data_IF_699071750569
#
_entry.id   IF_699071750569
#
_cell.length_a   1.000
_cell.length_b   1.000
_cell.length_c   1.000
_cell.angle_alpha   90.00
_cell.angle_beta   90.00
_cell.angle_gamma   90.00
#
_symmetry.space_group_name_H-M   'P 1'
#
loop_
_entity.id
_entity.type
_entity.pdbx_description
1 polymer ?
#
# COMPACT_ATOMS: atom_id res chain seq x y z
N UNK A 1 -50.49 -9.83 56.72
CA UNK A 1 -51.03 -9.02 56.20
C UNK A 1 -50.04 -8.87 54.85
N UNK A 2 -50.40 -9.33 53.48
CA UNK A 2 -49.61 -9.75 52.31
C UNK A 2 -48.11 -9.71 52.15
N UNK A 3 -47.67 -10.77 51.66
CA UNK A 3 -46.50 -10.30 51.14
C UNK A 3 -46.11 -9.64 49.90
N UNK A 4 -45.29 -8.87 49.41
CA UNK A 4 -45.14 -8.02 48.35
C UNK A 4 -44.56 -9.06 47.04
N UNK A 5 -45.31 -9.75 46.33
CA UNK A 5 -44.63 -10.01 45.16
C UNK A 5 -44.25 -9.54 43.74
N UNK A 6 -43.42 -8.71 43.96
CA UNK A 6 -43.02 -8.02 42.46
C UNK A 6 -41.71 -8.72 41.59
N UNK A 7 -42.02 -9.95 41.10
CA UNK A 7 -41.00 -10.42 40.33
C UNK A 7 -40.21 -9.73 39.47
N UNK A 8 -39.01 -9.80 38.88
CA UNK A 8 -38.63 -8.59 38.04
C UNK A 8 -38.75 -9.22 36.40
N UNK A 9 -39.62 -8.98 35.66
CA UNK A 9 -39.94 -8.97 34.13
C UNK A 9 -38.78 -9.01 33.88
N UNK A 10 -38.22 -10.10 33.21
CA UNK A 10 -37.44 -10.20 31.94
C UNK A 10 -37.97 -9.49 30.98
N UNK A 11 -36.73 -8.12 30.60
CA UNK A 11 -36.94 -7.37 29.51
C UNK A 11 -35.98 -8.32 28.59
N UNK A 12 -36.91 -8.66 27.42
CA UNK A 12 -36.35 -9.04 26.20
C UNK A 12 -35.20 -8.24 25.72
N UNK A 13 -34.26 -8.10 25.33
CA UNK A 13 -33.75 -7.03 24.21
C UNK A 13 -34.19 -6.76 23.09
N UNK A 14 -34.27 -5.67 22.84
CA UNK A 14 -35.23 -5.43 21.94
C UNK A 14 -34.03 -6.09 20.24
N UNK A 15 -34.61 -6.44 19.30
CA UNK A 15 -34.29 -6.90 18.37
C UNK A 15 -33.13 -5.94 17.71
N UNK A 16 -31.65 -6.51 18.20
CA UNK A 16 -30.70 -5.33 17.75
C UNK A 16 -30.58 -5.40 16.06
N UNK A 17 -30.64 -4.10 15.69
CA UNK A 17 -30.61 -3.75 14.13
C UNK A 17 -29.55 -4.89 13.85
N UNK A 18 -29.45 -5.84 12.93
CA UNK A 18 -28.55 -6.41 12.42
C UNK A 18 -28.76 -5.85 10.95
N UNK A 19 -27.84 -4.11 10.77
CA UNK A 19 -28.13 -3.72 9.60
C UNK A 19 -26.74 -2.67 9.85
N UNK A 20 -25.60 -2.91 9.12
CA UNK A 20 -24.10 -1.65 9.00
C UNK A 20 -23.25 -2.42 8.40
N UNK A 21 -23.11 -3.69 8.17
CA UNK A 21 -21.99 -4.23 6.96
C UNK A 21 -22.31 -4.92 5.78
N UNK A 22 -23.59 -4.90 5.45
CA UNK A 22 -24.06 -5.91 4.45
C UNK A 22 -23.95 -4.92 3.12
N UNK A 23 -23.87 -3.93 2.61
CA UNK A 23 -23.62 -3.22 1.81
C UNK A 23 -22.09 -1.91 1.50
N UNK A 24 -21.06 -2.61 2.05
CA UNK A 24 -19.56 -2.28 2.06
C UNK A 24 -18.82 -3.16 1.14
N UNK A 25 -18.83 -4.44 1.27
CA UNK A 25 -18.71 -5.65 0.22
C UNK A 25 -19.07 -5.20 -1.36
N UNK A 26 -20.42 -5.24 -1.72
CA UNK A 26 -20.80 -5.00 -3.01
C UNK A 26 -20.49 -3.25 -3.28
N UNK A 27 -20.24 -2.97 -2.53
CA UNK A 27 -20.01 -1.24 -2.70
C UNK A 27 -18.74 -1.26 -3.21
N UNK A 28 -17.95 -2.15 -2.63
CA UNK A 28 -16.48 -2.12 -2.93
C UNK A 28 -16.33 -2.86 -4.70
N UNK A 29 -17.20 -4.04 -4.70
CA UNK A 29 -17.38 -4.38 -5.69
C UNK A 29 -17.62 -4.01 -6.62
N UNK A 30 -18.39 -3.37 -6.97
CA UNK A 30 -19.09 -2.28 -7.58
C UNK A 30 -18.48 -1.24 -9.03
N UNK A 31 -17.23 -0.68 -7.39
CA UNK A 31 -16.09 0.18 -8.05
C UNK A 31 -15.16 -0.60 -8.89
N UNK A 32 -14.85 -1.96 -8.06
CA UNK A 32 -13.88 -2.48 -8.96
C UNK A 32 -14.53 -2.74 -10.24
N UNK A 33 -15.49 -3.29 -10.39
CA UNK A 33 -16.12 -3.41 -11.96
C UNK A 33 -16.24 -2.72 -12.72
N UNK A 34 -16.65 -1.00 -12.59
CA UNK A 34 -16.66 -0.20 -12.58
C UNK A 34 -15.35 0.04 -13.29
N UNK A 35 -14.49 0.05 -12.71
CA UNK A 35 -12.81 0.36 -13.16
C UNK A 35 -12.19 -0.63 -13.84
N UNK A 36 -12.55 -1.67 -13.70
CA UNK A 36 -12.28 -2.57 -14.52
C UNK A 36 -12.62 -2.74 -15.92
N UNK A 37 -14.39 -2.40 -16.17
CA UNK A 37 -14.89 -2.25 -17.42
C UNK A 37 -14.09 -0.66 -17.91
N UNK A 38 -13.76 0.75 -17.61
CA UNK A 38 -13.44 1.99 -17.60
C UNK A 38 -11.65 1.77 -18.10
N UNK A 39 -10.80 1.14 -17.57
CA UNK A 39 -9.49 0.86 -17.72
C UNK A 39 -9.73 -0.67 -18.95
N UNK A 40 -10.03 -1.45 -19.44
CA UNK A 40 -10.26 -2.55 -20.13
C UNK A 40 -9.28 -2.04 -20.95
N UNK A 41 -9.23 -1.49 -22.25
CA UNK A 41 -8.18 -1.67 -22.94
C UNK A 41 -6.75 -1.77 -22.13
N UNK A 42 -6.40 -0.86 -21.35
CA UNK A 42 -4.96 -0.81 -20.50
C UNK A 42 -5.20 -2.18 -19.71
N UNK A 43 -6.01 -2.70 -19.46
CA UNK A 43 -5.83 -3.95 -18.76
C UNK A 43 -5.47 -4.87 -19.50
N UNK A 44 -6.20 -5.69 -20.49
CA UNK A 44 -5.72 -6.59 -21.40
C UNK A 44 -4.19 -6.07 -22.54
N UNK A 45 -3.82 -5.04 -23.02
CA UNK A 45 -2.40 -4.71 -23.05
C UNK A 45 -1.52 -4.92 -21.81
N UNK A 46 -1.72 -4.66 -20.33
CA UNK A 46 -1.05 -5.45 -18.95
C UNK A 46 -1.00 -7.15 -19.41
N UNK A 47 -2.28 -7.46 -19.93
CA UNK A 47 -2.38 -9.19 -20.24
C UNK A 47 -1.24 -9.43 -20.91
N UNK A 48 -1.79 -9.25 -22.32
CA UNK A 48 -1.16 -9.09 -23.19
C UNK A 48 0.83 -9.03 -23.52
N UNK A 49 1.15 -7.87 -22.63
CA UNK A 49 2.73 -8.15 -22.79
C UNK A 49 2.46 -8.63 -21.46
N UNK A 50 2.42 -9.29 -20.67
CA UNK A 50 2.73 -10.27 -19.85
C UNK A 50 2.88 -11.49 -20.34
N UNK A 51 2.19 -11.66 -20.94
CA UNK A 51 2.28 -13.17 -21.82
C UNK A 51 3.28 -13.14 -22.74
N UNK A 52 3.61 -11.89 -23.82
CA UNK A 52 4.72 -12.07 -23.86
C UNK A 52 5.86 -11.92 -23.46
N UNK A 53 6.51 -11.24 -22.36
CA UNK A 53 7.15 -10.95 -21.60
C UNK A 53 7.70 -12.92 -20.71
N UNK A 54 6.61 -13.20 -20.60
CA UNK A 54 7.04 -14.99 -20.17
C UNK A 54 7.53 -15.55 -21.48
N UNK A 55 6.55 -15.50 -22.74
CA UNK A 55 7.38 -16.31 -23.56
C UNK A 55 8.54 -15.79 -23.78
N UNK A 56 8.86 -14.44 -24.01
CA UNK A 56 10.28 -13.95 -24.27
C UNK A 56 11.12 -14.35 -23.44
N UNK A 57 11.12 -14.39 -21.86
CA UNK A 57 11.72 -15.33 -20.88
C UNK A 57 12.66 -16.55 -21.19
N UNK A 58 11.65 -17.28 -21.70
CA UNK A 58 11.88 -18.83 -21.90
C UNK A 58 12.74 -18.52 -23.14
N UNK A 59 12.18 -17.33 -24.08
CA UNK A 59 13.06 -17.76 -25.33
C UNK A 59 14.56 -17.27 -25.38
N UNK A 60 14.36 -15.88 -24.74
CA UNK A 60 15.56 -15.14 -24.55
C UNK A 60 15.31 -14.15 -23.66
N UNK A 61 16.36 -14.74 -22.46
CA UNK A 61 15.75 -13.91 -21.05
C UNK A 61 16.70 -12.35 -21.26
N UNK A 62 17.94 -12.64 -22.12
CA UNK A 62 18.58 -11.39 -22.07
C UNK A 62 17.93 -10.34 -22.88
N UNK A 63 17.16 -10.83 -23.91
CA UNK A 63 16.44 -9.23 -24.50
C UNK A 63 15.46 -9.22 -23.28
N UNK A 64 14.20 -9.78 -22.71
CA UNK A 64 13.58 -9.22 -21.69
C UNK A 64 14.66 -8.53 -20.47
N UNK A 65 15.55 -8.67 -20.13
CA UNK A 65 16.32 -7.65 -19.11
C UNK A 65 16.44 -6.80 -19.92
N UNK A 66 16.98 -6.23 -20.98
CA UNK A 66 17.46 -5.57 -21.46
C UNK A 66 16.08 -4.10 -21.28
N UNK A 67 14.61 -4.71 -21.81
CA UNK A 67 13.53 -3.92 -21.69
C UNK A 67 12.65 -3.82 -20.75
N UNK A 68 13.09 -4.83 -19.77
CA UNK A 68 12.12 -4.41 -18.41
C UNK A 68 12.23 -3.56 -17.25
N UNK A 69 11.29 -2.92 -17.30
CA UNK A 69 11.27 -1.99 -15.72
C UNK A 69 10.11 -2.14 -14.93
N UNK A 70 10.56 -1.32 -13.63
CA UNK A 70 10.14 -2.00 -12.23
C UNK A 70 8.37 -0.97 -13.30
N UNK A 71 8.08 -0.21 -13.64
CA UNK A 71 6.40 0.44 -13.91
C UNK A 71 6.01 -0.49 -14.52
N UNK A 72 6.57 -1.18 -15.60
CA UNK A 72 5.64 -2.29 -16.04
C UNK A 72 5.09 -3.37 -15.55
N UNK A 73 6.17 -3.90 -14.28
CA UNK A 73 5.97 -4.91 -13.29
C UNK A 73 4.47 -4.17 -12.45
N UNK A 74 4.75 -2.94 -12.39
CA UNK A 74 3.01 -1.78 -11.79
C UNK A 74 1.78 -2.66 -12.28
N UNK A 75 2.46 -2.72 -14.11
CA UNK A 75 0.75 -2.52 -14.66
C UNK A 75 0.50 -3.93 -14.35
N UNK A 76 1.28 -4.96 -14.56
CA UNK A 76 0.54 -6.50 -14.62
C UNK A 76 0.50 -6.65 -12.88
N UNK A 77 0.82 -6.27 -11.84
CA UNK A 77 0.13 -6.97 -10.60
C UNK A 77 -1.35 -5.94 -10.63
N UNK A 78 -1.16 -4.46 -11.02
CA UNK A 78 -1.96 -3.64 -11.11
C UNK A 78 -3.37 -4.58 -11.74
N UNK A 79 -3.50 -4.59 -12.88
CA UNK A 79 -4.32 -5.77 -13.54
C UNK A 79 -4.61 -6.93 -12.97
N UNK A 80 -3.42 -8.32 -12.15
CA UNK A 80 -4.20 -9.03 -11.64
C UNK A 80 -4.40 -9.08 -10.49
N UNK A 81 -4.78 -7.84 -9.73
CA UNK A 81 -5.25 -7.52 -8.35
C UNK A 81 -6.59 -7.03 -8.58
N UNK A 82 -6.82 -5.87 -10.35
CA UNK A 82 -7.77 -5.82 -10.02
C UNK A 82 -9.02 -6.83 -10.82
N UNK A 83 -8.39 -8.28 -11.38
CA UNK A 83 -9.32 -9.01 -11.90
C UNK A 83 -9.47 -9.90 -10.91
N UNK A 84 -8.50 -10.23 -9.50
CA UNK A 84 -8.17 -11.18 -8.44
C UNK A 84 -9.06 -10.73 -7.52
N UNK A 85 -9.43 -9.30 -7.04
CA UNK A 85 -9.95 -9.01 -5.77
C UNK A 85 -11.67 -8.75 -6.37
N UNK A 86 -12.42 -8.46 -7.76
CA UNK A 86 -13.59 -9.37 -7.43
C UNK A 86 -14.00 -10.54 -7.48
N UNK A 87 -13.19 -11.38 -8.45
CA UNK A 87 -13.66 -12.70 -7.80
C UNK A 87 -13.16 -13.55 -6.54
N UNK A 88 -12.61 -12.75 -5.73
CA UNK A 88 -12.25 -13.37 -3.74
C UNK A 88 -13.79 -12.87 -3.74
N UNK A 89 -14.07 -11.43 -3.73
CA UNK A 89 -15.18 -11.01 -2.85
C UNK A 89 -16.55 -11.08 -3.90
N UNK A 90 -16.62 -11.82 -4.85
CA UNK A 90 -17.96 -12.93 -5.21
C UNK A 90 -17.69 -14.01 -4.46
N UNK A 91 -16.75 -14.77 -4.66
CA UNK A 91 -16.93 -15.85 -3.87
C UNK A 91 -17.42 -15.65 -2.70
N UNK A 92 -16.49 -14.78 -1.91
CA UNK A 92 -17.08 -13.98 -0.46
C UNK A 92 -18.99 -13.90 0.07
N UNK A 93 -19.22 -13.40 -0.96
CA UNK A 93 -20.62 -13.10 -1.02
C UNK A 93 -21.51 -14.17 -1.66
N UNK A 94 -20.93 -15.00 -2.53
CA UNK A 94 -21.55 -16.17 -2.66
C UNK A 94 -21.39 -17.02 -1.45
N UNK A 95 -20.39 -17.57 -1.00
CA UNK A 95 -20.65 -18.52 0.43
C UNK A 95 -21.44 -17.74 1.77
N UNK A 96 -21.21 -16.12 2.05
CA UNK A 96 -22.51 -15.84 3.19
C UNK A 96 -23.58 -16.10 2.74
N UNK A 97 -24.03 -15.93 1.17
CA UNK A 97 -25.76 -16.22 1.13
C UNK A 97 -25.92 -17.53 1.17
N UNK A 98 -24.92 -19.00 1.16
CA UNK A 98 -25.39 -20.49 0.55
C UNK A 98 -25.08 -20.45 2.39
N UNK A 99 -24.39 -19.92 3.39
CA UNK A 99 -24.64 -20.51 4.84
C UNK A 99 -25.65 -19.82 5.41
N UNK A 100 -26.19 -18.88 4.94
CA UNK A 100 -27.73 -17.55 5.06
C UNK A 100 -29.34 -18.95 4.90
N UNK A 101 -28.29 -19.66 4.04
CA UNK A 101 -29.32 -20.71 3.53
C UNK A 101 -29.49 -22.11 4.39
N UNK A 102 -28.58 -22.37 5.13
CA UNK A 102 -28.10 -23.35 5.59
C UNK A 102 -28.37 -23.46 7.29
N UNK A 103 -28.23 -22.26 8.15
CA UNK A 103 -28.22 -21.68 9.12
C UNK A 103 -29.63 -21.76 9.91
N UNK A 104 -30.46 -22.27 9.04
CA UNK A 104 -31.78 -22.58 9.83
C UNK A 104 -32.63 -23.17 10.20
N UNK A 105 -31.39 -24.31 10.50
CA UNK A 105 -31.36 -25.68 11.16
C UNK A 105 -31.03 -25.64 12.36
N UNK A 106 -31.67 -26.31 13.75
CA UNK A 106 -30.80 -26.19 14.95
C UNK A 106 -29.51 -27.43 15.35
N UNK A 107 -28.58 -26.46 15.09
CA UNK A 107 -27.43 -27.30 16.05
C UNK A 107 -26.15 -26.29 16.24
N UNK A 108 -25.99 -26.44 17.96
CA UNK A 108 -25.05 -25.80 18.40
C UNK A 108 -23.72 -25.97 18.43
N UNK A 109 -23.02 -25.30 17.66
CA UNK A 109 -21.79 -25.64 17.58
C UNK A 109 -20.65 -24.94 18.62
N UNK A 110 -20.22 -25.70 19.18
CA UNK A 110 -19.11 -24.90 19.71
C UNK A 110 -18.15 -24.10 18.92
N UNK A 111 -18.08 -22.63 18.75
CA UNK A 111 -17.34 -21.76 17.32
C UNK A 111 -15.74 -22.05 18.28
N UNK A 112 -14.92 -22.73 17.04
CA UNK A 112 -13.60 -22.30 17.27
C UNK A 112 -13.34 -21.00 17.77
N UNK A 113 -11.73 -21.29 18.74
CA UNK A 113 -11.42 -19.35 19.22
C UNK A 113 -11.52 -18.20 17.52
N UNK A 114 -10.85 -18.77 16.73
CA UNK A 114 -10.60 -18.59 15.76
C UNK A 114 -12.23 -17.66 15.12
N UNK A 115 -12.99 -18.31 15.20
CA UNK A 115 -14.44 -17.88 14.38
C UNK A 115 -15.19 -16.91 15.86
N UNK A 116 -14.68 -17.36 17.22
CA UNK A 116 -15.08 -16.35 18.47
C UNK A 116 -14.28 -14.83 17.86
N UNK A 117 -12.99 -14.73 18.24
CA UNK A 117 -12.35 -13.37 17.71
C UNK A 117 -12.83 -13.14 16.78
N UNK A 118 -13.03 -13.46 15.71
CA UNK A 118 -13.07 -12.87 14.45
C UNK A 118 -14.78 -11.95 14.66
N UNK A 119 -15.76 -13.05 15.22
CA UNK A 119 -16.98 -12.67 15.45
C UNK A 119 -16.67 -11.03 16.66
N UNK A 120 -15.81 -11.57 17.46
CA UNK A 120 -15.72 -10.37 18.51
C UNK A 120 -15.08 -8.54 17.55
N UNK A 121 -13.97 -9.18 16.76
CA UNK A 121 -13.61 -7.97 15.46
C UNK A 121 -14.66 -7.45 14.73
N UNK A 122 -15.77 -8.37 14.08
CA UNK A 122 -16.68 -7.89 13.10
C UNK A 122 -18.10 -7.19 13.89
N UNK A 123 -17.86 -7.11 15.42
CA UNK A 123 -18.79 -6.10 16.20
C UNK A 123 -18.03 -4.96 16.39
N UNK A 124 -17.03 -4.69 16.29
CA UNK A 124 -16.10 -3.43 16.20
C UNK A 124 -16.45 -2.31 15.16
N UNK A 125 -17.36 -1.51 15.09
CA UNK A 125 -17.73 -0.60 14.38
C UNK A 125 -16.27 -0.17 13.28
N UNK A 126 -15.60 0.74 14.66
CA UNK A 126 -14.69 1.75 14.41
C UNK A 126 -13.45 1.11 13.87
N UNK A 127 -12.72 -0.04 14.19
CA UNK A 127 -11.52 -1.59 13.47
C UNK A 127 -12.29 -1.74 12.28
N UNK A 128 -13.67 -1.90 12.42
CA UNK A 128 -13.79 -2.23 10.54
C UNK A 128 -13.84 -1.04 9.50
N UNK A 129 -14.61 0.05 10.10
CA UNK A 129 -14.52 1.50 9.20
C UNK A 129 -12.48 1.70 9.22
N UNK A 130 -11.85 1.42 10.19
CA UNK A 130 -10.60 1.58 9.79
C UNK A 130 -9.59 0.28 8.57
N UNK A 131 -10.18 -0.79 9.05
CA UNK A 131 -9.91 -2.16 7.66
C UNK A 131 -10.26 -2.29 6.60
N UNK A 132 -11.46 -1.03 6.46
CA UNK A 132 -11.93 -0.57 5.21
C UNK A 132 -11.18 0.50 4.75
N UNK A 133 -10.57 1.52 5.53
CA UNK A 133 -9.85 2.51 4.91
C UNK A 133 -8.21 1.50 4.44
N UNK A 134 -7.58 0.75 5.61
CA UNK A 134 -6.70 0.49 4.93
C UNK A 134 -6.80 -0.36 3.72
N UNK A 135 -7.74 -0.77 3.19
CA UNK A 135 -8.03 -1.84 2.35
C UNK A 135 -7.79 -0.80 0.99
N UNK A 136 -8.93 0.24 0.95
CA UNK A 136 -8.87 1.29 0.05
C UNK A 136 -7.20 1.69 0.04
N UNK A 137 -6.99 2.29 0.88
CA UNK A 137 -5.16 2.70 0.62
C UNK A 137 -4.17 1.63 0.28
N UNK A 138 -4.05 0.32 0.62
CA UNK A 138 -3.48 -0.58 -0.20
C UNK A 138 -4.06 -0.87 -1.91
N UNK A 139 -5.18 -1.12 -1.72
CA UNK A 139 -5.86 -1.06 -3.26
C UNK A 139 -5.25 0.11 -4.02
N UNK A 140 -4.86 1.53 -3.56
CA UNK A 140 -4.81 2.53 -4.22
C UNK A 140 -3.63 2.59 -4.20
N UNK A 141 -2.46 1.50 -3.49
CA UNK A 141 -1.44 1.55 -4.22
C UNK A 141 -1.20 0.73 -5.18
N UNK A 142 -1.67 -0.57 -5.11
CA UNK A 142 -1.94 -1.78 -6.29
C UNK A 142 -2.25 -0.88 -7.70
N UNK A 143 -3.12 -0.08 -7.56
CA UNK A 143 -4.18 0.34 -8.65
C UNK A 143 -3.34 1.28 -9.47
N UNK A 144 -2.40 2.18 -9.24
CA UNK A 144 -1.96 3.70 -8.44
C UNK A 144 -2.06 3.59 -10.39
N UNK A 145 -1.22 2.83 -11.17
CA UNK A 145 -0.71 2.65 -12.59
C UNK A 145 -2.03 3.13 -13.56
N UNK A 146 -3.72 2.87 -12.71
CA UNK A 146 -5.00 2.73 -13.79
C UNK A 146 -5.59 4.24 -12.95
N UNK A 147 -5.47 4.41 -11.73
CA UNK A 147 -6.61 5.11 -11.79
C UNK A 147 -5.45 6.63 -11.06
N UNK A 148 -4.10 6.89 -11.48
CA UNK A 148 -3.38 7.97 -11.36
C UNK A 148 -3.54 8.98 -12.56
N UNK A 149 -4.05 10.35 -12.58
CA UNK A 149 -4.26 11.14 -13.78
C UNK A 149 -3.37 11.17 -14.42
N UNK A 150 -2.04 11.37 -14.27
CA UNK A 150 -0.84 11.61 -14.47
C UNK A 150 0.11 10.38 -14.14
N UNK A 151 1.14 10.78 -14.84
CA UNK A 151 2.36 9.84 -14.43
C UNK A 151 3.13 10.57 -13.33
N UNK A 152 3.83 10.23 -12.01
CA UNK A 152 3.95 10.72 -11.33
C UNK A 152 5.70 12.15 -11.38
N UNK A 153 5.97 11.27 -12.24
CA UNK A 153 7.55 11.62 -12.96
C UNK A 153 7.52 13.21 -14.13
N UNK A 154 6.29 12.99 -14.68
CA UNK A 154 5.93 14.31 -15.41
C UNK A 154 6.34 15.32 -14.94
N UNK A 155 7.62 15.98 -15.30
CA UNK A 155 7.42 17.03 -14.92
C UNK A 155 6.87 17.65 -16.52
N UNK A 156 5.95 19.12 -16.49
CA UNK A 156 4.98 19.47 -17.23
C UNK A 156 6.15 20.99 -17.75
N UNK A 157 5.35 21.71 -18.33
CA UNK A 157 5.66 23.55 -18.47
C UNK A 157 5.58 23.74 -17.64
N UNK A 158 6.81 24.16 -16.53
CA UNK A 158 6.51 24.89 -15.42
C UNK A 158 6.32 26.00 -15.15
N UNK A 159 6.20 26.65 -16.56
CA UNK A 159 6.61 28.29 -16.55
C UNK A 159 4.94 28.23 -16.50
N UNK A 160 3.86 27.72 -16.45
CA UNK A 160 2.36 26.77 -16.51
C UNK A 160 2.03 26.50 -15.35
N UNK A 161 2.79 25.52 -15.31
CA UNK A 161 2.21 24.53 -14.53
C UNK A 161 2.74 24.18 -12.94
N UNK A 162 3.88 24.86 -12.53
CA UNK A 162 4.05 25.21 -11.49
C UNK A 162 3.41 25.82 -10.61
N UNK A 163 3.05 25.33 -9.35
CA UNK A 163 2.83 25.90 -7.78
C UNK A 163 0.96 26.20 -7.95
N UNK A 164 0.45 25.83 -9.31
CA UNK A 164 -0.76 25.87 -9.44
C UNK A 164 -1.86 25.17 -7.76
N UNK A 165 -2.82 25.71 -7.46
CA UNK A 165 -3.37 24.90 -6.28
C UNK A 165 -4.78 24.28 -7.50
N UNK A 166 -5.28 23.38 -5.72
CA UNK A 166 -6.23 22.46 -5.99
C UNK A 166 -7.49 22.70 -7.19
N UNK A 167 -7.60 21.68 -7.46
CA UNK A 167 -8.72 22.15 -8.21
C UNK A 167 -8.57 23.07 -9.69
N UNK A 168 -6.81 23.30 -9.92
CA UNK A 168 -6.93 24.00 -11.07
C UNK A 168 -7.01 23.67 -12.74
N UNK A 169 -7.52 24.09 -13.45
CA UNK A 169 -8.45 23.62 -14.40
C UNK A 169 -7.15 24.38 -15.86
N UNK A 170 -6.44 23.59 -16.77
CA UNK A 170 -5.39 23.79 -17.80
C UNK A 170 -6.18 23.60 -19.04
N UNK A 171 -5.04 24.61 -20.06
CA UNK A 171 -5.54 24.38 -21.39
C UNK A 171 -3.93 23.45 -21.70
N UNK A 172 -4.25 22.17 -22.24
CA UNK A 172 -3.04 21.83 -23.21
C UNK A 172 -3.43 21.71 -24.66
N UNK A 173 -2.69 22.11 -25.44
CA UNK A 173 -1.97 21.81 -27.14
C UNK A 173 -1.83 20.13 -27.12
N UNK A 174 -2.43 19.97 -28.25
CA UNK A 174 -1.98 18.51 -28.66
C UNK A 174 -1.14 18.22 -29.74
N UNK A 175 0.50 17.88 -29.37
CA UNK A 175 1.28 17.92 -30.39
C UNK A 175 1.21 16.74 -31.28
N UNK A 176 1.17 16.82 -32.77
CA UNK A 176 1.21 15.34 -33.80
C UNK A 176 2.96 14.77 -33.01
N UNK A 177 4.09 15.42 -32.30
CA UNK A 177 5.08 14.50 -31.57
C UNK A 177 4.67 13.46 -30.42
N UNK A 178 4.96 12.26 -30.40
CA UNK A 178 4.79 11.54 -29.37
C UNK A 178 5.64 11.86 -28.25
N UNK A 179 4.68 10.97 -27.20
CA UNK A 179 5.19 11.81 -25.55
C UNK A 179 6.04 10.78 -25.30
N UNK A 180 7.39 10.81 -25.98
CA UNK A 180 8.86 9.80 -25.62
C UNK A 180 8.99 8.63 -26.24
N UNK A 181 10.31 8.70 -27.33
CA UNK A 181 10.72 7.29 -27.81
C UNK A 181 12.52 7.14 -27.21
N UNK A 182 13.01 6.38 -27.21
CA UNK A 182 14.20 6.20 -27.40
C UNK A 182 14.65 4.24 -26.94
N UNK A 183 13.47 3.41 -27.23
CA UNK A 183 14.01 2.05 -27.17
C UNK A 183 13.71 1.49 -28.59
N UNK A 184 14.39 1.66 -29.91
CA UNK A 184 14.52 1.24 -31.48
C UNK A 184 13.84 0.55 -31.43
N UNK A 185 13.10 0.46 -32.16
CA UNK A 185 12.51 -1.57 -33.05
C UNK A 185 13.67 -2.22 -33.34
N UNK A 186 14.20 -3.36 -32.88
CA UNK A 186 14.65 -4.21 -33.40
C UNK A 186 14.51 -4.49 -35.37
N UNK A 187 15.66 -4.37 -35.81
CA UNK A 187 15.30 -5.27 -37.32
C UNK A 187 15.90 -6.47 -37.33
N UNK A 188 15.29 -8.17 -38.07
CA UNK A 188 15.44 -8.73 -38.07
C UNK A 188 14.37 -9.77 -38.12
N UNK A 189 14.32 -10.88 -38.39
CA UNK A 189 13.52 -12.49 -38.54
C UNK A 189 13.12 -13.20 -37.22
N UNK A 190 12.41 -13.79 -36.79
CA UNK A 190 12.49 -14.68 -35.77
C UNK A 190 11.22 -14.22 -34.58
N UNK A 191 10.42 -15.29 -34.32
CA UNK A 191 9.77 -15.14 -32.96
C UNK A 191 9.68 -14.08 -31.81
N UNK A 192 11.48 -14.15 -31.46
CA UNK A 192 12.11 -13.39 -30.34
C UNK A 192 12.07 -12.14 -30.72
N UNK A 193 12.34 -11.64 -31.92
CA UNK A 193 12.25 -10.33 -32.51
C UNK A 193 11.10 -9.46 -32.18
N UNK A 194 9.82 -10.39 -32.79
CA UNK A 194 8.54 -10.33 -33.05
C UNK A 194 8.17 -9.71 -31.23
N UNK A 195 7.96 -10.81 -30.85
CA UNK A 195 7.74 -10.61 -29.42
C UNK A 195 8.34 -9.62 -28.28
N UNK A 196 9.56 -9.42 -28.60
CA UNK A 196 10.54 -7.56 -28.40
C UNK A 196 9.65 -6.82 -28.72
N UNK A 197 9.24 -6.60 -30.27
CA UNK A 197 9.22 -5.65 -30.71
C UNK A 197 7.73 -5.51 -30.46
N UNK A 198 6.56 -6.58 -30.63
CA UNK A 198 5.40 -6.35 -29.85
C UNK A 198 5.40 -6.08 -28.20
N UNK A 199 6.75 -6.18 -27.31
CA UNK A 199 6.69 -5.74 -25.88
C UNK A 199 7.16 -4.30 -25.43
N UNK A 200 8.19 -4.36 -26.43
CA UNK A 200 8.31 -2.42 -26.56
C UNK A 200 7.28 -1.63 -26.64
N UNK A 201 6.09 -1.99 -27.74
CA UNK A 201 5.09 -1.39 -28.18
C UNK A 201 4.16 -1.53 -27.19
N UNK A 202 3.88 -2.34 -26.30
CA UNK A 202 2.92 -2.44 -25.27
C UNK A 202 3.25 -1.97 -24.03
N UNK A 203 4.53 -1.76 -24.14
CA UNK A 203 5.40 -1.07 -22.95
C UNK A 203 5.16 0.63 -23.13
N UNK A 204 5.43 1.06 -24.20
CA UNK A 204 5.22 2.37 -24.85
C UNK A 204 4.02 3.17 -24.51
N UNK A 205 3.42 2.71 -24.79
CA UNK A 205 1.13 2.61 -25.02
C UNK A 205 0.64 2.35 -23.35
N UNK A 206 0.99 1.29 -22.39
CA UNK A 206 1.11 1.29 -21.05
C UNK A 206 2.03 2.67 -20.36
N UNK A 207 2.92 2.83 -20.69
CA UNK A 207 3.51 3.97 -19.91
C UNK A 207 3.22 5.48 -20.21
N UNK A 208 2.53 5.63 -21.82
CA UNK A 208 1.60 6.59 -21.69
C UNK A 208 0.02 6.63 -21.76
N UNK A 209 -0.31 5.41 -21.10
CA UNK A 209 -1.22 5.46 -20.52
C UNK A 209 -2.32 5.57 -22.06
N UNK A 210 -2.03 5.23 -23.19
CA UNK A 210 -2.96 5.64 -24.27
C UNK A 210 -2.88 6.69 -24.73
N UNK A 211 -1.96 7.82 -24.01
CA UNK A 211 -2.27 8.87 -24.51
C UNK A 211 -0.74 9.11 -25.52
N UNK A 212 -0.49 8.89 -26.83
CA UNK A 212 0.75 8.85 -27.26
C UNK A 212 1.93 9.96 -27.40
N UNK A 213 0.50 11.16 -27.26
CA UNK A 213 0.53 12.39 -28.43
C UNK A 213 1.66 13.54 -27.05
N UNK A 214 2.66 14.36 -27.70
CA UNK A 214 3.14 14.74 -26.27
C UNK A 214 2.11 16.18 -26.57
N UNK A 215 1.93 16.76 -25.16
CA UNK A 215 0.93 17.78 -24.91
C UNK A 215 1.87 19.06 -23.73
N UNK A 216 1.60 20.58 -24.78
CA UNK A 216 2.18 21.64 -24.21
C UNK A 216 0.88 22.28 -23.35
N UNK A 217 1.18 22.83 -22.15
CA UNK A 217 -0.05 23.89 -21.37
C UNK A 217 0.46 25.13 -21.74
N UNK A 218 -0.34 25.86 -21.78
CA UNK A 218 -0.31 27.33 -21.73
C UNK A 218 -1.80 27.90 -21.03
N UNK A 219 -1.18 29.04 -21.32
CA UNK A 219 -2.20 30.05 -20.28
C UNK A 219 -3.10 30.48 -21.64
N UNK A 220 -2.42 30.73 -22.65
CA UNK A 220 -3.75 30.90 -23.63
C UNK A 220 -3.18 30.51 -24.93
N UNK A 221 -3.63 30.42 -26.37
CA UNK A 221 -3.34 30.46 -27.13
C UNK A 221 -5.01 31.07 -28.51
N UNK A 222 -4.06 31.25 -30.08
CA UNK A 222 -4.53 31.65 -30.76
C UNK A 222 -4.31 31.09 -32.28
N UNK A 223 -4.80 31.35 -32.92
CA UNK A 223 -4.77 30.46 -33.89
C UNK A 223 -4.67 31.75 -35.08
N UNK A 224 -3.69 32.16 -35.77
CA UNK A 224 -4.03 33.40 -37.07
C UNK A 224 -3.22 32.69 -37.98
N UNK A 225 -3.68 32.76 -39.75
CA UNK A 225 -2.76 32.75 -40.56
C UNK A 225 -1.60 31.46 -40.78
N UNK A 226 -2.42 30.27 -40.61
CA UNK A 226 -1.81 28.82 -39.91
C UNK A 226 -0.57 28.76 -39.10
N UNK A 227 -0.33 29.76 -38.58
CA UNK A 227 0.26 29.37 -37.25
C UNK A 227 -0.40 29.68 -35.61
N UNK A 228 0.38 28.92 -34.90
CA UNK A 228 -0.53 29.01 -33.48
C UNK A 228 0.39 29.59 -32.85
N UNK A 229 -0.24 30.98 -32.25
CA UNK A 229 0.64 31.94 -30.82
C UNK A 229 -0.02 31.30 -29.83
N UNK A 230 1.04 30.97 -28.69
CA UNK A 230 0.55 30.69 -27.31
C UNK A 230 1.54 31.15 -26.11
N UNK A 231 0.77 31.45 -25.13
CA UNK A 231 1.53 31.93 -23.90
C UNK A 231 1.57 31.39 -22.99
N UNK A 232 3.07 31.26 -22.43
CA UNK A 232 3.49 30.28 -21.64
C UNK A 232 4.24 31.46 -20.20
N UNK A 233 3.29 31.85 -19.23
CA UNK A 233 4.10 32.61 -18.41
C UNK A 233 3.92 33.95 -18.88
N UNK A 234 5.34 34.37 -18.92
CA UNK A 234 5.77 36.07 -20.03
C UNK A 234 6.26 35.44 -21.18
N UNK A 235 6.59 34.47 -21.67
CA UNK A 235 6.94 34.09 -23.25
C UNK A 235 5.57 33.93 -24.15
N UNK A 236 5.68 34.37 -25.17
CA UNK A 236 4.69 34.27 -26.49
C UNK A 236 6.01 33.13 -27.16
N UNK A 237 5.29 32.13 -27.90
CA UNK A 237 5.90 31.36 -28.89
C UNK A 237 4.73 31.28 -29.64
N UNK A 238 5.33 30.89 -31.38
CA UNK A 238 4.69 30.52 -32.20
C UNK A 238 5.50 29.02 -32.49
N UNK A 239 3.80 28.45 -33.35
CA UNK A 239 4.06 27.24 -34.09
C UNK A 239 3.81 27.01 -34.84
N UNK A 240 4.13 26.08 -36.25
CA UNK A 240 2.73 25.56 -37.17
C UNK A 240 2.04 25.34 -37.23
N UNK A 241 0.38 25.05 -37.47
CA UNK A 241 -0.83 24.57 -37.17
C UNK A 241 -0.24 23.01 -37.54
N UNK A 242 0.91 22.98 -38.48
CA UNK A 242 1.29 21.07 -39.00
C UNK A 242 1.34 20.31 -37.33
N UNK A 243 1.83 21.20 -37.21
CA UNK A 243 2.58 20.24 -35.45
C UNK A 243 1.14 20.17 -34.69
N UNK A 244 0.56 20.49 -34.45
CA UNK A 244 -0.86 20.03 -33.73
C UNK A 244 -1.63 18.98 -34.34
N UNK A 245 -2.14 17.83 -33.51
CA UNK A 245 -2.67 16.77 -33.66
C UNK A 245 -4.07 17.10 -34.72
N UNK A 246 -4.72 17.42 -33.62
CA UNK A 246 -6.36 17.78 -34.37
C UNK A 246 -5.96 19.86 -34.29
N UNK A 247 -5.86 20.66 -35.82
CA UNK A 247 -6.09 21.68 -35.37
C UNK A 247 -7.95 22.33 -35.18
N UNK A 248 -8.49 21.62 -35.05
CA UNK A 248 -10.24 22.04 -35.15
C UNK A 248 -10.23 21.76 -33.49
N UNK A 249 -9.38 21.23 -33.05
CA UNK A 249 -9.74 21.08 -31.75
C UNK A 249 -8.42 20.65 -30.87
N UNK A 250 -7.71 21.78 -31.09
CA UNK A 250 -6.22 22.19 -30.80
C UNK A 250 -5.93 21.76 -29.26
N UNK A 251 -6.68 21.92 -28.03
CA UNK A 251 -5.99 22.14 -26.88
C UNK A 251 -7.03 20.97 -26.02
N UNK A 252 -7.00 20.64 -25.55
CA UNK A 252 -7.55 19.66 -24.39
C UNK A 252 -7.37 20.17 -22.69
N UNK A 253 -8.54 19.93 -22.19
CA UNK A 253 -8.69 20.63 -20.75
C UNK A 253 -7.68 18.93 -19.18
N UNK A 254 -7.97 19.91 -18.69
CA UNK A 254 -6.71 19.15 -17.68
C UNK A 254 -6.94 19.38 -16.32
N UNK A 255 -7.33 18.52 -15.63
CA UNK A 255 -7.93 19.05 -14.33
C UNK A 255 -6.51 18.56 -13.09
N UNK A 256 -5.96 19.63 -11.81
CA UNK A 256 -5.29 18.84 -11.12
C UNK A 256 -5.78 19.49 -9.80
N UNK A 257 -6.41 18.35 -9.54
CA UNK A 257 -7.46 18.22 -8.59
C UNK A 257 -6.38 18.35 -7.02
N UNK A 258 -5.67 18.18 -6.72
CA UNK A 258 -4.67 18.36 -5.46
C UNK A 258 -3.72 19.32 -5.82
N UNK A 259 -3.61 19.90 -7.41
CA UNK A 259 -2.38 21.51 -7.32
C UNK A 259 -1.55 20.62 -7.85
N UNK A 260 -0.30 21.37 -8.09
CA UNK A 260 0.95 20.40 -8.71
C UNK A 260 2.08 21.49 -7.69
N UNK A 261 3.66 20.72 -8.08
CA UNK A 261 4.53 21.19 -7.45
C UNK A 261 5.22 21.97 -8.19
N UNK A 262 6.29 22.36 -7.57
CA UNK A 262 7.50 23.49 -8.10
C UNK A 262 7.90 23.07 -9.87
N UNK A 263 7.78 21.85 -9.61
CA UNK A 263 7.99 21.19 -11.39
C UNK A 263 6.81 21.03 -11.84
N UNK A 264 6.14 21.60 -11.74
CA UNK A 264 4.51 21.15 -12.41
C UNK A 264 4.30 19.82 -12.51
N UNK A 265 4.75 18.87 -11.39
CA UNK A 265 4.07 17.59 -11.38
C UNK A 265 2.42 17.66 -10.40
N UNK A 266 1.73 16.67 -10.96
CA UNK A 266 -0.37 16.62 -10.29
C UNK A 266 0.12 16.06 -8.98
N UNK A 267 0.26 16.77 -7.72
CA UNK A 267 0.55 16.31 -6.67
C UNK A 267 -0.79 15.02 -6.13
N UNK A 268 -1.41 14.91 -7.02
CA UNK A 268 -2.44 13.38 -6.81
C UNK A 268 -2.29 12.40 -7.23
N UNK A 269 -1.53 12.88 -8.39
CA UNK A 269 -0.34 11.57 -8.61
C UNK A 269 0.42 10.92 -7.94
N UNK A 270 0.92 12.26 -7.57
CA UNK A 270 2.08 12.00 -6.83
C UNK A 270 1.70 11.39 -5.25
N UNK A 271 0.90 11.63 -4.60
CA UNK A 271 0.22 11.18 -3.61
C UNK A 271 -0.08 9.61 -3.64
N UNK A 272 -1.14 9.57 -4.75
CA UNK A 272 -1.13 8.08 -5.26
C UNK A 272 -0.03 6.91 -5.16
N UNK A 273 0.71 7.90 -6.02
CA UNK A 273 2.30 6.69 -5.94
C UNK A 273 2.77 6.18 -5.30
N UNK A 274 2.96 7.70 -4.13
CA UNK A 274 3.54 7.74 -2.89
C UNK A 274 3.20 6.32 -1.86
N UNK A 275 1.78 6.49 -1.87
CA UNK A 275 1.44 4.98 -1.25
C UNK A 275 1.54 3.61 -1.28
N UNK A 276 2.27 3.54 -2.54
CA UNK A 276 2.94 2.71 -2.98
C UNK A 276 4.32 2.28 -2.11
N UNK A 277 5.04 3.38 -1.90
CA UNK A 277 6.13 3.40 -1.38
C UNK A 277 5.98 3.08 -0.03
N UNK A 278 5.66 4.12 0.41
CA UNK A 278 5.58 4.58 1.74
C UNK A 278 4.46 3.06 2.90
N UNK A 279 3.57 2.39 1.90
CA UNK A 279 2.65 1.74 2.81
C UNK A 279 3.71 0.09 2.49
N UNK A 280 4.52 -0.10 1.26
CA UNK A 280 5.48 -0.93 1.36
C UNK A 280 6.56 -1.65 2.01
N UNK A 281 7.56 0.00 2.68
CA UNK A 281 7.64 0.11 3.68
C UNK A 281 7.37 -0.23 4.81
N UNK A 282 6.23 0.39 5.23
CA UNK A 282 5.80 0.20 6.54
C UNK A 282 5.79 -1.87 6.81
N UNK A 283 4.86 -2.12 5.63
CA UNK A 283 4.35 -3.76 5.70
C UNK A 283 5.81 -4.30 5.64
N UNK A 284 6.83 -4.14 5.04
CA UNK A 284 7.88 -4.96 4.99
C UNK A 284 9.05 -4.80 6.23
N UNK A 285 8.90 -4.16 6.59
CA UNK A 285 9.65 -3.65 7.76
C UNK A 285 9.32 -4.57 8.79
N UNK A 286 7.56 -4.36 9.30
CA UNK A 286 7.39 -4.87 10.61
C UNK A 286 7.05 -6.37 10.17
N UNK A 287 7.12 -6.62 9.22
CA UNK A 287 7.12 -8.47 8.53
C UNK A 287 8.47 -8.80 8.85
N UNK A 288 9.52 -7.78 8.53
CA UNK A 288 11.21 -8.63 8.75
C UNK A 288 11.22 -8.55 10.64
N UNK A 289 10.81 -7.23 10.73
CA UNK A 289 11.44 -6.65 12.22
C UNK A 289 10.63 -8.24 13.13
N UNK A 290 9.38 -8.40 12.84
CA UNK A 290 8.53 -9.52 13.62
C UNK A 290 8.91 -10.84 13.63
N UNK A 291 9.51 -11.01 12.55
CA UNK A 291 10.05 -12.96 12.02
C UNK A 291 11.43 -12.39 12.75
N UNK A 292 12.26 -11.85 12.92
CA UNK A 292 13.84 -11.70 13.52
C UNK A 292 13.14 -11.55 14.75
N UNK A 293 12.44 -10.84 15.53
CA UNK A 293 11.83 -10.67 16.73
C UNK A 293 11.84 -11.94 17.06
N UNK A 294 10.63 -12.56 16.41
CA UNK A 294 9.84 -14.02 16.69
C UNK A 294 10.79 -14.86 16.73
N UNK A 295 11.84 -15.07 15.64
CA UNK A 295 13.12 -16.15 15.93
C UNK A 295 13.85 -15.94 17.31
N UNK A 296 14.21 -14.73 17.52
CA UNK A 296 15.24 -14.35 18.57
C UNK A 296 15.26 -15.01 19.60
N UNK A 297 13.46 -14.10 20.17
CA UNK A 297 12.91 -13.98 20.99
C UNK A 297 11.98 -15.71 21.70
N UNK A 298 11.79 -16.59 20.69
CA UNK A 298 11.18 -17.79 21.30
C UNK A 298 12.67 -18.56 21.71
N UNK A 299 13.91 -18.47 20.46
CA UNK A 299 15.29 -19.18 20.97
C UNK A 299 15.60 -18.62 22.31
N UNK A 300 15.83 -17.23 22.88
CA UNK A 300 15.78 -17.06 23.88
C UNK A 300 15.32 -17.38 25.27
N UNK A 301 13.70 -17.52 24.88
CA UNK A 301 12.67 -17.77 25.81
C UNK A 301 12.85 -19.00 26.54
N UNK A 302 12.76 -20.17 24.91
CA UNK A 302 12.89 -21.34 25.30
C UNK A 302 14.03 -22.27 25.67
N UNK A 303 15.27 -21.69 25.14
CA UNK A 303 16.59 -22.53 25.83
C UNK A 303 16.83 -22.14 27.15
N UNK A 304 16.85 -20.63 27.01
CA UNK A 304 17.09 -20.25 28.48
C UNK A 304 18.32 -19.70 29.00
N UNK A 305 19.10 -19.78 29.85
CA UNK A 305 20.65 -20.04 30.68
C UNK A 305 21.17 -19.06 29.53
N UNK A 306 22.39 -19.49 29.20
CA UNK A 306 23.74 -18.80 28.25
C UNK A 306 22.90 -18.42 26.67
N UNK A 307 22.14 -18.74 26.48
CA UNK A 307 21.57 -18.78 24.69
C UNK A 307 20.42 -17.21 25.52
N UNK A 308 20.04 -17.03 26.28
CA UNK A 308 19.18 -15.99 26.39
C UNK A 308 19.98 -14.83 27.51
N UNK A 309 20.63 -15.33 27.84
CA UNK A 309 21.75 -13.94 28.35
C UNK A 309 22.68 -13.50 27.38
N UNK A 310 22.92 -14.52 26.58
CA UNK A 310 23.74 -13.80 25.19
C UNK A 310 22.45 -12.81 23.82
N UNK A 311 21.80 -13.65 23.87
CA UNK A 311 20.83 -13.08 23.06
C UNK A 311 20.23 -12.08 23.62
N UNK A 312 20.08 -11.46 24.72
CA UNK A 312 19.31 -10.48 26.06
C UNK A 312 20.35 -9.70 25.68
N UNK A 313 21.61 -9.69 25.72
CA UNK A 313 22.86 -8.56 26.50
C UNK A 313 22.82 -7.85 24.37
N UNK A 314 22.93 -8.64 23.89
CA UNK A 314 23.37 -8.06 22.21
C UNK A 314 22.03 -6.64 22.07
N UNK A 315 20.79 -7.93 22.64
CA UNK A 315 19.68 -7.07 22.21
C UNK A 315 19.78 -5.42 23.20
N UNK A 316 20.16 -5.64 24.54
CA UNK A 316 20.28 -4.33 25.49
C UNK A 316 21.13 -3.45 24.90
N UNK A 317 22.57 -3.92 24.57
CA UNK A 317 23.92 -2.97 23.96
C UNK A 317 22.99 -2.04 23.07
N UNK A 318 22.15 -3.15 21.56
CA UNK A 318 21.68 -2.19 20.63
C UNK A 318 20.47 -1.04 21.03
N UNK A 319 19.90 -1.50 22.49
CA UNK A 319 18.85 -0.69 22.59
C UNK A 319 19.16 0.76 23.35
N UNK A 320 20.55 0.09 23.81
CA UNK A 320 21.07 1.63 24.85
C UNK A 320 21.55 2.86 23.52
N UNK A 321 21.64 2.31 22.46
CA UNK A 321 21.37 3.74 21.47
C UNK A 321 20.48 4.06 21.01
N UNK A 322 20.48 5.36 20.92
CA UNK A 322 18.62 5.97 20.20
C UNK A 322 18.90 5.20 19.25
N UNK A 323 17.54 4.48 18.96
CA UNK A 323 17.85 4.15 17.27
C UNK A 323 17.77 5.21 16.33
N UNK A 324 17.08 6.69 16.46
CA UNK A 324 17.44 7.74 15.20
C UNK A 324 18.61 7.82 15.26
N UNK A 325 19.57 7.77 16.10
CA UNK A 325 21.01 8.27 15.47
C UNK A 325 21.89 6.79 14.69
N UNK A 326 21.25 5.55 15.17
CA UNK A 326 22.03 4.47 14.23
C UNK A 326 21.25 4.76 13.01
N UNK A 327 19.71 4.85 12.59
CA UNK A 327 19.65 5.24 11.38
C UNK A 327 20.28 6.03 10.68
N UNK A 328 20.24 7.28 11.32
CA UNK A 328 20.92 8.41 10.49
C UNK A 328 22.54 7.82 10.21
N UNK A 329 23.04 7.66 10.99
CA UNK A 329 24.50 7.10 10.74
C UNK A 329 24.39 5.89 9.77
N UNK A 330 24.00 5.43 9.48
CA UNK A 330 23.64 3.89 8.45
C UNK A 330 23.31 4.45 7.13
N UNK A 331 22.14 5.50 7.43
CA UNK A 331 21.57 5.64 5.91
C UNK A 331 22.79 6.65 5.26
N UNK A 332 23.58 7.90 5.99
CA UNK A 332 24.32 9.08 5.85
C UNK A 332 25.85 7.95 5.54
N UNK A 333 26.63 7.12 5.60
CA UNK A 333 27.52 6.41 5.67
C UNK A 333 27.03 5.35 4.16
N UNK A 334 26.39 4.47 4.00
CA UNK A 334 25.89 3.88 2.83
C UNK A 334 25.31 3.98 1.96
N UNK A 335 24.55 5.48 2.15
CA UNK A 335 24.02 6.18 1.08
C UNK A 335 22.46 6.53 1.00
N UNK A 336 21.74 6.49 0.03
CA UNK A 336 20.19 6.49 0.31
C UNK A 336 19.71 5.31 -1.03
N UNK A 337 18.97 4.40 -0.21
CA UNK A 337 17.98 3.29 -1.26
C UNK A 337 17.12 2.84 -0.06
N UNK A 338 16.19 2.80 -1.00
CA UNK A 338 14.80 2.19 -0.34
C UNK A 338 14.93 0.51 0.39
N UNK A 339 15.96 -0.15 -0.54
CA UNK A 339 16.64 -1.58 0.45
C UNK A 339 17.24 -1.13 1.75
N UNK A 340 18.01 0.00 1.40
CA UNK A 340 18.91 0.05 2.65
C UNK A 340 17.83 0.42 4.22
N UNK A 341 16.99 1.54 3.58
CA UNK A 341 16.07 2.02 4.69
C UNK A 341 15.06 0.90 5.33
N UNK A 342 14.42 0.32 4.15
CA UNK A 342 13.78 -1.36 4.91
C UNK A 342 15.07 -1.94 5.50
N UNK A 343 16.39 -2.24 5.20
CA UNK A 343 16.68 -3.00 6.30
C UNK A 343 17.14 -2.01 7.21
N UNK A 344 17.28 -1.31 7.26
CA UNK A 344 18.05 -0.64 8.83
C UNK A 344 17.07 -0.37 9.72
N UNK A 345 15.74 -0.05 9.06
CA UNK A 345 14.65 0.10 10.46
C UNK A 345 14.16 -0.96 10.76
N UNK A 346 14.87 -2.65 9.77
CA UNK A 346 14.17 -3.95 10.33
C UNK A 346 14.86 -4.14 10.95
N UNK A 347 16.50 -3.94 11.34
CA UNK A 347 17.75 -3.98 11.90
C UNK A 347 17.33 -2.87 13.30
N UNK A 348 16.80 -2.18 13.36
CA UNK A 348 16.32 -1.51 14.89
C UNK A 348 15.01 -1.90 15.34
N UNK A 349 13.90 -2.50 14.12
CA UNK A 349 13.04 -2.64 14.95
C UNK A 349 12.59 -3.84 15.37
N UNK A 350 13.60 -5.08 15.27
CA UNK A 350 13.48 -6.82 15.85
C UNK A 350 13.56 -6.83 17.56
N UNK A 351 14.51 -5.76 17.71
CA UNK A 351 14.83 -5.50 19.30
C UNK A 351 13.69 -5.89 20.59
N UNK A 352 12.69 -4.99 20.06
CA UNK A 352 11.20 -4.70 21.06
C UNK A 352 10.70 -5.83 20.94
N UNK A 353 10.16 -6.54 19.26
CA UNK A 353 9.62 -7.98 19.40
C UNK A 353 10.23 -8.79 20.26
N UNK A 354 11.61 -9.22 19.93
CA UNK A 354 11.86 -10.37 20.52
C UNK A 354 12.21 -10.10 21.94
N UNK A 355 12.30 -8.93 22.88
CA UNK A 355 11.77 -8.95 24.05
C UNK A 355 10.14 -9.28 24.32
N UNK A 356 9.06 -8.81 23.64
CA UNK A 356 7.57 -9.04 23.76
C UNK A 356 8.10 -10.54 23.74
N UNK A 357 8.29 -11.22 22.51
CA UNK A 357 7.96 -12.73 22.25
C UNK A 357 8.95 -13.99 23.55
N UNK A 358 9.71 -13.12 23.80
CA UNK A 358 10.69 -13.99 25.20
C UNK A 358 9.60 -14.17 26.46
N UNK A 359 9.01 -12.58 26.45
CA UNK A 359 8.30 -12.51 27.94
C UNK A 359 7.36 -14.04 28.02
N UNK A 360 6.72 -13.86 26.81
CA UNK A 360 5.31 -15.06 26.16
C UNK A 360 6.02 -16.23 26.20
N UNK A 361 7.29 -16.27 25.65
CA UNK A 361 7.51 -17.65 25.49
C UNK A 361 7.84 -18.19 27.33
N UNK A 362 8.42 -17.12 28.17
CA UNK A 362 8.71 -17.70 29.18
C UNK A 362 7.68 -18.03 30.32
N UNK A 363 6.46 -17.13 30.01
CA UNK A 363 4.67 -17.82 30.76
C UNK A 363 4.03 -19.04 30.02
N UNK A 364 4.63 -19.14 28.41
CA UNK A 364 4.04 -20.40 28.27
C UNK A 364 5.21 -21.81 28.45
N UNK A 365 6.04 -21.36 28.38
CA UNK A 365 6.92 -22.97 28.88
C UNK A 365 7.00 -23.36 29.70
N UNK A 366 6.34 -22.76 31.03
CA UNK A 366 5.81 -23.19 32.06
C UNK A 366 3.99 -23.96 32.03
N UNK A 367 3.54 -23.68 31.06
CA UNK A 367 2.40 -24.13 31.22
C UNK A 367 2.05 -25.79 31.08
N UNK A 368 1.05 -26.39 31.54
CA UNK A 368 0.68 -28.04 31.56
C UNK A 368 0.75 -28.93 30.34
N UNK A 369 0.22 -28.14 29.51
CA UNK A 369 0.66 -28.65 28.20
C UNK A 369 2.26 -29.00 27.25
N UNK A 370 2.69 -27.47 27.70
CA UNK A 370 4.43 -27.73 27.65
C UNK A 370 4.86 -28.97 28.33
N UNK A 371 4.94 -28.87 29.41
CA UNK A 371 5.34 -29.96 30.45
C UNK A 371 5.48 -31.05 30.14
N UNK A 372 3.46 -31.58 29.51
CA UNK A 372 3.14 -32.86 29.01
C UNK A 372 3.81 -33.24 27.99
N UNK A 373 4.07 -32.22 26.70
CA UNK A 373 4.28 -32.22 25.56
C UNK A 373 5.79 -32.88 25.62
N UNK A 374 6.59 -32.23 26.89
CA UNK A 374 8.09 -32.57 27.25
C UNK A 374 8.12 -34.25 27.63
N UNK A 375 7.53 -34.22 28.55
CA UNK A 375 7.14 -35.65 29.34
C UNK A 375 6.93 -36.80 28.21
N UNK A 376 6.06 -37.03 27.20
CA UNK A 376 6.07 -37.67 26.09
C UNK A 376 7.06 -37.81 25.05
N UNK A 377 8.11 -37.25 25.11
CA UNK A 377 9.02 -36.64 24.42
C UNK A 377 9.17 -36.22 23.41
N UNK A 378 8.27 -35.44 22.85
CA UNK A 378 8.49 -34.26 22.10
C UNK A 378 9.61 -33.81 21.91
N UNK A 379 10.09 -33.84 20.50
CA UNK A 379 11.48 -32.62 19.84
C UNK A 379 11.18 -31.02 20.14
N UNK A 380 12.34 -30.73 20.60
CA UNK A 380 12.27 -29.28 20.51
C UNK A 380 11.18 -28.52 19.64
N UNK A 381 11.82 -28.94 18.48
CA UNK A 381 11.86 -28.34 17.03
C UNK A 381 9.63 -28.54 17.09
N UNK A 382 9.75 -29.58 17.29
CA UNK A 382 7.94 -30.02 17.47
C UNK A 382 7.41 -28.92 18.84
N UNK A 383 7.92 -28.89 19.96
CA UNK A 383 7.50 -27.99 20.71
C UNK A 383 7.57 -26.46 20.32
N UNK A 384 8.38 -25.81 19.39
CA UNK A 384 8.72 -24.74 19.04
C UNK A 384 7.45 -24.50 18.36
N UNK A 385 7.57 -25.01 17.06
CA UNK A 385 6.74 -24.69 16.43
C UNK A 385 5.48 -24.83 16.38
N UNK A 386 4.72 -25.79 16.74
CA UNK A 386 3.37 -26.57 17.08
C UNK A 386 3.01 -26.05 17.85
N UNK A 387 3.40 -26.09 19.39
CA UNK A 387 3.06 -25.30 20.58
C UNK A 387 3.67 -23.91 21.20
N UNK A 388 4.67 -23.54 21.05
CA UNK A 388 5.19 -21.79 21.41
C UNK A 388 4.98 -20.91 20.40
N UNK A 389 5.77 -21.09 19.31
CA UNK A 389 5.41 -19.83 18.66
C UNK A 389 3.92 -19.55 17.93
N UNK A 390 2.81 -20.46 17.53
CA UNK A 390 1.54 -20.36 17.50
C UNK A 390 0.67 -19.76 18.04
N UNK A 391 1.12 -19.49 19.39
CA UNK A 391 0.34 -19.15 20.80
C UNK A 391 1.09 -17.95 21.04
N UNK A 392 2.67 -17.64 20.65
CA UNK A 392 2.97 -16.05 21.09
C UNK A 392 2.45 -15.49 19.94
N UNK A 393 2.17 -16.03 18.51
CA UNK A 393 1.76 -14.71 17.11
C UNK A 393 0.63 -14.31 17.66
N UNK A 394 -0.10 -14.61 18.88
CA UNK A 394 -1.38 -13.92 19.24
C UNK A 394 -0.97 -11.96 19.72
N UNK A 395 -0.22 -12.00 20.93
CA UNK A 395 0.19 -10.78 21.69
C UNK A 395 0.75 -10.06 20.17
N UNK A 396 1.97 -10.80 19.28
CA UNK A 396 2.71 -10.12 18.33
C UNK A 396 2.35 -9.99 17.17
N UNK A 397 1.08 -10.24 16.49
CA UNK A 397 0.18 -9.59 15.88
C UNK A 397 -0.41 -8.42 16.15
N UNK A 398 -1.24 -8.17 17.40
CA UNK A 398 -1.51 -6.96 18.13
C UNK A 398 -0.60 -5.98 17.88
N UNK A 399 1.02 -6.26 18.88
CA UNK A 399 1.69 -5.65 18.53
C UNK A 399 2.65 -5.06 16.91
N UNK A 400 2.65 -6.15 16.19
CA UNK A 400 2.65 -5.50 14.58
C UNK A 400 1.61 -4.43 14.23
N UNK A 401 1.21 -4.71 14.36
CA UNK A 401 -0.31 -4.30 13.72
C UNK A 401 -0.39 -2.14 14.17
N UNK A 402 0.16 -2.09 15.24
CA UNK A 402 0.46 -0.83 16.26
C UNK A 402 1.89 -0.34 15.37
N UNK A 403 2.69 -1.34 14.70
CA UNK A 403 3.62 -1.18 14.82
C UNK A 403 4.15 -0.48 12.89
N UNK A 404 3.18 -0.63 12.12
CA UNK A 404 3.30 -0.54 10.71
C UNK A 404 3.22 1.19 11.04
N UNK A 405 1.99 2.04 11.55
CA UNK A 405 2.20 3.13 11.49
C UNK A 405 3.42 4.13 11.88
N UNK A 406 4.24 3.51 13.11
CA UNK A 406 5.33 4.07 13.78
C UNK A 406 6.67 3.99 12.60
N UNK A 407 6.49 2.89 12.16
CA UNK A 407 7.59 2.92 10.86
C UNK A 407 7.13 3.63 9.77
N UNK A 408 5.83 3.76 9.25
CA UNK A 408 5.28 4.57 8.73
C UNK A 408 5.98 6.18 8.53
N UNK A 409 5.32 6.83 10.25
CA UNK A 409 6.27 7.58 10.33
C UNK A 409 7.35 8.31 10.33
N UNK A 410 8.13 7.43 10.75
CA UNK A 410 9.31 7.33 11.48
C UNK A 410 10.60 7.11 9.33
N UNK A 411 9.78 6.75 8.31
CA UNK A 411 10.04 6.52 7.27
C UNK A 411 9.70 7.99 6.45
N UNK A 412 8.48 8.59 6.94
CA UNK A 412 8.14 9.97 6.60
C UNK A 412 9.35 11.08 7.08
N UNK A 413 9.58 11.05 8.48
CA UNK A 413 10.63 11.55 9.08
C UNK A 413 11.92 11.61 8.49
N UNK A 414 12.54 10.65 8.01
CA UNK A 414 14.16 10.52 7.21
C UNK A 414 13.60 11.21 5.80
N UNK A 415 12.96 10.67 5.11
CA UNK A 415 12.27 11.73 3.78
C UNK A 415 12.41 13.21 3.68
N UNK A 416 11.39 13.67 4.95
CA UNK A 416 11.68 14.95 5.46
C UNK A 416 12.90 15.47 5.25
N UNK A 417 14.07 14.58 6.38
CA UNK A 417 15.29 15.49 6.17
C UNK A 417 16.34 15.04 5.28
N UNK A 418 15.80 14.43 4.56
CA UNK A 418 16.41 13.86 3.19
C UNK A 418 17.05 12.87 3.03
N UNK A 419 17.04 11.95 4.35
CA UNK A 419 17.77 10.66 4.19
C UNK A 419 16.63 9.12 3.94
N UNK A 420 15.29 10.17 3.30
CA UNK A 420 14.74 8.74 2.83
C UNK A 420 14.95 8.44 0.97
N UNK A 421 13.32 8.03 0.86
CA UNK A 421 13.02 8.05 -0.46
C UNK A 421 13.76 9.08 -1.33
N UNK A 422 14.53 8.64 -2.50
CA UNK A 422 15.03 9.85 -3.25
C UNK A 422 14.48 10.18 -4.46
N UNK A 423 13.93 11.42 -4.70
CA UNK A 423 13.39 11.87 -6.12
C UNK A 423 14.40 11.00 -7.29
N UNK A 424 13.31 10.76 -8.78
CA UNK A 424 12.25 11.27 -8.83
C UNK A 424 11.09 10.70 -8.39
N UNK A 425 11.36 9.02 -7.42
CA UNK A 425 10.49 8.15 -6.71
C UNK A 425 9.37 8.94 -5.97
N UNK A 426 8.26 8.95 -6.19
CA UNK A 426 7.56 9.75 -4.71
C UNK A 426 7.02 8.34 -4.08
N UNK A 427 7.71 9.38 -2.61
CA UNK A 427 6.99 8.82 -1.00
C UNK A 427 6.21 9.83 -0.38
N UNK A 428 5.01 9.48 0.59
CA UNK A 428 4.79 10.89 1.31
C UNK A 428 5.33 11.66 2.12
N UNK A 429 6.63 10.72 2.56
CA UNK A 429 7.67 11.91 3.39
C UNK A 429 8.51 12.95 2.62
N UNK A 430 8.97 12.37 1.28
CA UNK A 430 9.39 13.47 0.45
C UNK A 430 8.89 14.29 -0.41
N UNK A 431 7.37 13.96 -0.49
CA UNK A 431 6.54 15.35 -1.23
C UNK A 431 6.22 16.20 -0.33
N UNK A 432 6.47 15.90 1.14
CA UNK A 432 6.63 16.98 2.07
C UNK A 432 7.60 17.56 2.04
N UNK A 433 8.70 17.37 2.40
CA UNK A 433 10.16 17.62 1.97
C UNK A 433 9.94 18.82 1.27
N UNK A 434 9.56 18.74 -0.16
CA UNK A 434 9.57 19.30 -1.56
C UNK A 434 8.80 20.56 -1.71
N UNK A 435 7.73 20.67 -0.74
CA UNK A 435 6.93 21.03 -0.11
C UNK A 435 7.62 22.47 0.76
N UNK A 436 8.39 21.77 1.92
CA UNK A 436 8.31 22.58 3.12
C UNK A 436 8.87 24.37 2.85
N UNK A 437 9.84 24.62 2.02
CA UNK A 437 10.48 26.07 1.85
C UNK A 437 8.97 26.71 1.21
N UNK A 438 7.97 26.08 0.82
CA UNK A 438 7.23 26.84 0.23
C UNK A 438 5.55 26.78 1.33
N UNK A 439 5.44 26.18 1.94
CA UNK A 439 4.39 25.92 3.14
C UNK A 439 3.21 27.20 2.77
N UNK A 440 4.16 28.34 3.00
CA UNK A 440 3.23 29.71 3.83
C UNK A 440 2.17 29.70 2.18
N UNK A 441 3.05 29.30 0.85
CA UNK A 441 2.56 30.24 -0.31
C UNK A 441 1.50 28.76 -1.16
N UNK A 442 1.76 27.40 -0.48
CA UNK A 442 1.61 26.13 -1.12
C UNK A 442 1.57 24.91 -0.61
N UNK A 443 0.88 25.34 0.65
CA UNK A 443 0.54 24.98 1.19
C UNK A 443 0.04 23.31 1.04
N UNK A 444 -0.47 22.92 -0.43
CA UNK A 444 -1.23 21.70 -0.40
C UNK A 444 -0.02 20.41 -0.85
N UNK A 445 0.92 21.22 -1.09
CA UNK A 445 2.22 20.05 -1.76
C UNK A 445 2.19 19.35 -0.24
N UNK A 446 2.79 19.79 0.78
CA UNK A 446 3.07 18.95 2.19
C UNK A 446 1.69 18.71 2.81
N UNK A 447 0.50 19.43 2.86
CA UNK A 447 -0.43 19.15 3.53
C UNK A 447 -1.31 17.70 2.70
N UNK A 448 -1.44 17.56 1.76
CA UNK A 448 -2.25 16.12 1.40
C UNK A 448 -1.67 15.28 1.53
N UNK A 449 -0.14 14.47 1.10
CA UNK A 449 0.42 13.68 1.59
C UNK A 449 0.76 13.02 3.12
N UNK A 450 0.48 14.70 4.31
CA UNK A 450 0.81 14.29 5.42
C UNK A 450 -0.62 14.42 5.95
N UNK A 451 -1.77 14.48 5.60
CA UNK A 451 -3.35 13.73 5.47
C UNK A 451 -3.07 12.61 4.90
N UNK A 452 -2.49 12.09 4.07
CA UNK A 452 -2.24 10.61 3.80
C UNK A 452 -1.83 9.43 4.46
N UNK A 453 -0.73 10.06 5.74
CA UNK A 453 0.03 9.56 6.42
C UNK A 453 -0.69 9.35 7.53
N UNK A 454 -1.13 10.46 8.26
CA UNK A 454 -2.57 10.79 9.23
C UNK A 454 -3.42 9.55 9.53
N UNK A 455 -4.40 9.60 8.41
CA UNK A 455 -4.75 8.58 8.16
C UNK A 455 -4.62 7.18 8.12
N UNK A 456 -3.55 6.94 7.32
CA UNK A 456 -2.99 5.60 7.35
C UNK A 456 -2.56 5.38 8.98
N UNK A 457 -1.34 6.20 9.67
CA UNK A 457 -1.39 5.79 10.88
C UNK A 457 -2.85 5.46 12.05
N UNK A 458 -3.40 6.34 12.09
CA UNK A 458 -4.72 6.45 12.60
C UNK A 458 -5.92 4.42 12.71
N UNK A 459 -5.50 4.22 11.18
CA UNK A 459 -6.01 3.63 10.71
C UNK A 459 -5.45 2.36 11.09
N UNK A 460 -4.31 2.37 11.11
CA UNK A 460 -3.32 1.14 11.82
C UNK A 460 -3.53 0.60 13.35
N UNK A 461 -3.57 2.10 13.69
CA UNK A 461 -3.48 2.03 15.27
C UNK A 461 -5.07 1.37 16.01
N UNK A 462 -5.92 2.08 15.02
CA UNK A 462 -7.53 1.73 15.33
C UNK A 462 -7.62 -0.14 14.91
N UNK A 463 -7.09 -0.46 14.34
CA UNK A 463 -7.03 -1.95 13.53
C UNK A 463 -6.61 -3.09 14.60
N UNK A 464 -5.46 -2.38 14.82
CA UNK A 464 -4.65 -2.78 16.00
C UNK A 464 -5.38 -2.89 17.73
N UNK A 465 -6.09 -1.98 17.72
CA UNK A 465 -7.03 -1.86 19.31
C UNK A 465 -8.22 -2.92 18.87
N UNK A 466 -8.64 -2.97 17.94
CA UNK A 466 -9.54 -3.87 17.15
C UNK A 466 -9.48 -5.51 16.96
N UNK A 467 -8.56 -5.64 16.49
CA UNK A 467 -7.40 -6.91 17.03
C UNK A 467 -7.12 -7.46 18.36
N UNK A 468 -6.69 -6.68 19.28
CA UNK A 468 -6.44 -6.63 20.73
C UNK A 468 -7.57 -6.73 21.41
N UNK A 469 -8.78 -6.25 21.22
CA UNK A 469 -9.99 -6.26 22.00
C UNK A 469 -10.68 -7.58 21.73
N UNK A 470 -10.54 -7.93 20.24
CA UNK A 470 -11.12 -9.64 20.03
C UNK A 470 -10.11 -10.49 20.08
N UNK A 471 -8.96 -10.90 20.38
CA UNK A 471 -8.17 -11.58 20.87
C UNK A 471 -8.04 -11.29 22.87
N UNK A 472 -8.37 -10.28 23.71
CA UNK A 472 -8.60 -10.75 25.02
C UNK A 472 -9.55 -11.31 25.43
N UNK A 473 -8.79 -12.39 26.23
CA UNK A 473 -10.35 -13.56 26.75
C UNK A 473 -11.00 -12.65 27.49
N UNK A 474 -10.44 -11.83 28.41
CA UNK A 474 -11.53 -10.92 29.54
C UNK A 474 -12.42 -10.23 29.60
N UNK A 475 -12.40 -9.63 28.42
CA UNK A 475 -13.73 -9.31 28.10
C UNK A 475 -14.66 -10.00 27.22
N UNK A 476 -14.43 -11.53 27.18
CA UNK A 476 -15.30 -12.66 27.20
C UNK A 476 -16.48 -13.48 28.77
N UNK A 477 -15.85 -12.74 29.59
CA UNK A 477 -16.70 -13.06 30.54
C UNK A 477 -18.05 -12.15 31.69
N UNK A 478 -18.19 -10.91 30.77
CA UNK A 478 -19.18 -9.60 31.02
C UNK A 478 -20.12 -9.91 29.95
N UNK A 479 -20.52 -10.33 28.93
CA UNK A 479 -21.81 -11.35 28.45
C UNK A 479 -21.94 -12.29 28.93
#
# INVERSE_FOLDING_TARGET
>A
MKPDTTAPAHRTPPPGRKQGSGWFIPAVLAVFLLLLFREAPLILLSFRSLSSAALLLVLDPSALSAIFTPEIAAFWIGAAYLVAIPAVLSVLLWRKRRKSRKENGPGEEEASLRKISFRAFMRQNIALVASAIIFILYSTAFLAPFIAPFSPYDQQDFLVTAYRPPMTQLEALVLKQQKTLEIPIQQGEGMAVRLQNSLISDFRALKTRNQPNAVRFVDSYRIEKGTVTYRQGMRTKTMPVEELMDPANPAVSRIFGLGTDQYGRDILSRVVYGSRISLSIGFLVVLISVTLGTVVGVTSGYFGGWVDALAMRLVDILIAFPALFLILIIIATFGNSIYLIVITLSFTGWMGVSRIVRSQVLSLKEQEFILAARSLGLSHLRIIFRHLAPNTLTPVIIAATLRIGSIILTEAGLSFLGLGVQPPVPSWGNIINEGRDSLLNHWWISTFPGIAILVTVVCFNLVGDGVRDALDPRMRGQE
#
